data_IF_178636637556
#
_entry.id   IF_178636637556
#
_cell.length_a   1.000
_cell.length_b   1.000
_cell.length_c   1.000
_cell.angle_alpha   90.00
_cell.angle_beta   90.00
_cell.angle_gamma   90.00
#
_symmetry.space_group_name_H-M   'P 1'
#
loop_
_entity.id
_entity.type
_entity.pdbx_description
1 polymer ?
#
# COMPACT_ATOMS: atom_id res chain seq x y z
N UNK A 1 31.48 68.91 -28.14
CA UNK A 1 31.53 67.18 -27.63
C UNK A 1 30.15 66.76 -26.15
N UNK A 2 29.05 66.78 -27.57
CA UNK A 2 27.93 66.94 -26.88
C UNK A 2 27.48 65.75 -26.38
N UNK A 3 27.51 64.98 -25.16
CA UNK A 3 26.99 64.25 -24.58
C UNK A 3 25.77 64.04 -24.70
N UNK A 4 24.97 63.41 -25.49
CA UNK A 4 23.60 63.28 -25.25
C UNK A 4 23.02 61.82 -24.48
N UNK A 5 22.78 62.39 -23.07
CA UNK A 5 22.61 61.63 -22.26
C UNK A 5 21.47 61.00 -22.06
N UNK A 6 20.89 59.73 -22.70
CA UNK A 6 19.53 58.37 -23.40
C UNK A 6 19.23 58.68 -21.90
N UNK A 7 18.09 59.32 -21.78
CA UNK A 7 17.55 58.68 -20.33
C UNK A 7 16.12 57.98 -21.10
N UNK A 8 17.11 56.41 -20.40
CA UNK A 8 15.67 55.56 -20.53
C UNK A 8 14.53 55.97 -19.31
N UNK A 9 13.69 56.45 -20.09
CA UNK A 9 12.12 56.11 -19.11
C UNK A 9 11.54 54.80 -19.22
N UNK A 10 12.14 54.14 -17.82
CA UNK A 10 11.92 52.59 -16.85
C UNK A 10 10.00 53.03 -16.53
N UNK A 11 9.30 53.24 -17.51
CA UNK A 11 7.03 53.21 -17.36
C UNK A 11 7.20 52.14 -16.35
N UNK A 12 7.53 52.02 -15.42
CA UNK A 12 7.27 50.64 -14.15
C UNK A 12 5.55 50.86 -13.92
N UNK A 13 4.72 50.22 -14.96
CA UNK A 13 3.82 49.81 -14.47
C UNK A 13 3.06 49.54 -12.80
N UNK A 14 3.05 50.06 -12.13
CA UNK A 14 2.72 49.60 -10.66
C UNK A 14 1.36 48.28 -10.71
N UNK A 15 1.32 47.00 -10.26
CA UNK A 15 0.16 46.73 -10.12
C UNK A 15 -0.75 47.63 -8.84
N UNK A 16 -1.83 47.24 -9.65
CA UNK A 16 -3.14 48.00 -8.27
C UNK A 16 -3.68 46.77 -7.26
N UNK A 17 -3.68 47.93 -6.23
CA UNK A 17 -4.48 46.87 -4.82
C UNK A 17 -5.24 45.95 -5.23
N UNK A 18 -6.43 45.84 -6.06
CA UNK A 18 -7.22 45.34 -6.54
C UNK A 18 -7.18 44.36 -7.65
N UNK A 19 -6.29 44.19 -8.22
CA UNK A 19 -5.31 43.45 -8.94
C UNK A 19 -4.88 42.30 -8.12
N UNK A 20 -4.52 42.44 -6.92
CA UNK A 20 -3.76 41.92 -5.96
C UNK A 20 -4.92 40.92 -5.45
N UNK A 21 -5.53 41.52 -5.15
CA UNK A 21 -7.05 41.17 -4.50
C UNK A 21 -7.96 40.10 -5.14
N UNK A 22 -7.79 39.93 -6.19
CA UNK A 22 -8.51 39.15 -7.07
C UNK A 22 -7.56 37.44 -7.40
N UNK A 23 -6.48 38.44 -7.37
CA UNK A 23 -5.29 36.96 -7.60
C UNK A 23 -5.52 36.10 -6.16
N UNK A 24 -4.99 36.73 -5.05
CA UNK A 24 -5.16 35.89 -3.82
C UNK A 24 -6.49 35.49 -3.28
N UNK A 25 -7.72 35.79 -3.80
CA UNK A 25 -9.14 35.11 -3.57
C UNK A 25 -9.39 34.00 -4.62
N UNK A 26 -8.92 34.27 -6.04
CA UNK A 26 -9.14 32.92 -6.87
C UNK A 26 -7.94 32.24 -6.79
N UNK A 27 -6.80 32.20 -5.99
CA UNK A 27 -5.71 31.18 -5.52
C UNK A 27 -6.59 30.83 -4.09
N UNK A 28 -6.74 31.14 -3.33
CA UNK A 28 -7.74 30.42 -2.09
C UNK A 28 -9.06 29.43 -2.06
N UNK A 29 -9.74 30.20 -3.11
CA UNK A 29 -11.10 29.05 -3.95
C UNK A 29 -10.45 27.88 -4.37
N UNK A 30 -9.27 27.82 -5.54
CA UNK A 30 -8.46 27.54 -6.06
C UNK A 30 -7.67 26.23 -5.09
N UNK A 31 -6.99 26.53 -4.02
CA UNK A 31 -6.52 25.75 -3.20
C UNK A 31 -7.47 24.71 -2.19
N UNK A 32 -8.63 25.50 -1.69
CA UNK A 32 -9.84 24.59 -0.73
C UNK A 32 -10.28 23.68 -1.83
N UNK A 33 -10.58 23.40 -2.68
CA UNK A 33 -10.86 22.78 -3.87
C UNK A 33 -10.24 21.42 -3.84
N UNK A 34 -8.47 21.81 -4.51
CA UNK A 34 -7.64 21.09 -3.84
C UNK A 34 -7.16 20.08 -2.63
N UNK A 35 -7.63 20.91 -1.61
CA UNK A 35 -7.24 20.44 -0.24
C UNK A 35 -8.24 19.22 -0.09
N UNK A 36 -9.65 19.01 -0.30
CA UNK A 36 -10.55 18.15 -0.34
C UNK A 36 -10.23 17.15 -0.96
N UNK A 37 -10.01 17.02 -2.10
CA UNK A 37 -9.66 15.60 -3.37
C UNK A 37 -8.25 15.10 -2.76
N UNK A 38 -7.19 16.07 -1.83
CA UNK A 38 -6.07 15.37 -1.44
C UNK A 38 -5.97 13.88 -1.06
N UNK A 39 -7.08 14.17 0.28
CA UNK A 39 -7.16 13.02 1.03
C UNK A 39 -7.25 11.74 0.06
N UNK A 40 -8.63 11.45 -0.46
CA UNK A 40 -8.49 10.17 -1.63
C UNK A 40 -7.38 9.42 -2.32
N UNK A 41 -6.83 10.69 -2.72
CA UNK A 41 -5.63 10.61 -3.62
C UNK A 41 -4.05 10.16 -2.60
N UNK A 42 -4.22 10.35 -1.86
CA UNK A 42 -3.01 9.89 -0.76
C UNK A 42 -3.49 8.79 -0.13
N UNK A 43 -5.12 8.32 0.34
CA UNK A 43 -5.39 6.81 0.38
C UNK A 43 -5.04 5.13 -0.66
N UNK A 44 -5.69 6.49 -2.12
CA UNK A 44 -5.13 5.07 -3.12
C UNK A 44 -3.23 5.11 -3.51
N UNK A 45 -2.83 6.46 -3.16
CA UNK A 45 -1.39 5.68 -3.27
C UNK A 45 -0.78 4.71 -2.46
N UNK A 46 -1.67 5.25 -1.00
CA UNK A 46 -1.16 3.61 -0.22
C UNK A 46 -1.36 2.67 -0.77
N UNK A 47 -2.67 2.40 -1.00
CA UNK A 47 -3.08 1.06 -1.32
C UNK A 47 -2.29 0.46 -2.37
N UNK A 48 -2.18 1.53 -3.38
CA UNK A 48 -0.99 0.87 -4.34
C UNK A 48 0.41 0.38 -4.40
N UNK A 49 0.56 1.08 -3.04
CA UNK A 49 2.01 0.13 -2.28
C UNK A 49 1.72 -1.08 -1.69
N UNK A 50 0.67 -0.97 -0.85
CA UNK A 50 0.30 -2.16 -0.62
C UNK A 50 0.17 -3.50 -1.05
N UNK A 51 -0.71 -3.64 -2.34
CA UNK A 51 -0.70 -4.58 -3.35
C UNK A 51 0.41 -4.98 -4.13
N UNK A 52 1.20 -3.86 -4.34
CA UNK A 52 2.90 -3.87 -5.11
C UNK A 52 3.47 -4.91 -3.83
N UNK A 53 3.72 -4.50 -2.47
CA UNK A 53 4.41 -5.13 -1.75
C UNK A 53 4.17 -6.31 -1.36
N UNK A 54 2.65 -6.25 -1.26
CA UNK A 54 2.13 -7.73 -1.19
C UNK A 54 2.38 -8.82 -2.41
N UNK A 55 2.14 -8.40 -3.69
CA UNK A 55 2.36 -8.93 -4.87
C UNK A 55 4.02 -8.94 -5.00
N UNK A 56 5.08 -8.59 -4.30
CA UNK A 56 6.40 -8.73 -4.37
C UNK A 56 6.72 -9.70 -3.00
N UNK A 57 6.27 -9.71 -2.00
CA UNK A 57 5.95 -10.86 -1.02
C UNK A 57 5.67 -12.45 -1.57
N UNK A 58 4.56 -12.57 -1.90
CA UNK A 58 4.13 -13.81 -3.09
C UNK A 58 5.74 -14.12 -3.94
N UNK A 59 5.63 -13.18 -4.84
CA UNK A 59 6.52 -13.47 -5.61
C UNK A 59 8.09 -14.31 -4.97
N UNK A 60 8.16 -13.48 -4.08
CA UNK A 60 9.43 -14.18 -3.28
C UNK A 60 8.99 -15.58 -2.02
N UNK A 61 7.94 -15.31 -1.69
CA UNK A 61 7.50 -17.04 -1.01
C UNK A 61 7.69 -17.97 -2.15
N UNK A 62 7.51 -17.58 -3.14
CA UNK A 62 7.37 -18.69 -4.54
C UNK A 62 8.57 -18.85 -4.97
N UNK A 63 9.94 -18.11 -4.56
CA UNK A 63 10.79 -18.63 -4.76
C UNK A 63 11.49 -19.21 -3.76
N UNK A 64 11.22 -18.64 -2.23
CA UNK A 64 11.86 -19.51 -1.35
C UNK A 64 11.19 -21.02 -1.29
N UNK A 65 10.20 -20.97 -1.87
CA UNK A 65 9.17 -22.59 -2.31
C UNK A 65 10.59 -23.36 -2.92
N UNK A 66 10.70 -22.46 -4.25
CA UNK A 66 11.25 -23.35 -5.31
C UNK A 66 13.30 -23.86 -4.55
N UNK A 67 13.24 -22.88 -4.01
CA UNK A 67 14.57 -23.23 -3.58
C UNK A 67 14.81 -24.23 -2.38
N UNK A 68 13.74 -23.98 -1.12
CA UNK A 68 13.41 -25.03 0.03
C UNK A 68 12.55 -26.56 -0.05
N UNK A 69 12.99 -27.25 -0.85
CA UNK A 69 12.37 -28.20 -1.54
C UNK A 69 11.06 -28.33 -1.21
N UNK A 70 10.34 -27.92 -2.14
CA UNK A 70 8.81 -27.35 -2.35
C UNK A 70 8.60 -27.59 -0.95
N UNK A 71 8.82 -26.38 0.19
CA UNK A 71 7.72 -26.14 0.69
C UNK A 71 7.99 -24.62 1.38
N UNK A 72 6.73 -23.96 1.97
CA UNK A 72 6.95 -22.76 2.27
C UNK A 72 7.19 -22.16 3.78
N UNK A 73 7.81 -20.86 3.52
CA UNK A 73 8.47 -20.44 5.03
C UNK A 73 7.61 -20.88 6.18
N UNK A 74 7.68 -21.72 7.23
CA UNK A 74 6.99 -22.04 8.57
C UNK A 74 7.13 -21.24 9.55
N UNK A 75 7.05 -20.12 9.55
CA UNK A 75 8.05 -18.76 10.28
C UNK A 75 7.36 -17.32 10.21
N UNK A 76 7.08 -16.53 10.86
CA UNK A 76 7.06 -15.23 10.68
C UNK A 76 8.15 -14.57 9.47
N UNK A 77 7.42 -14.19 8.35
CA UNK A 77 8.47 -13.58 7.08
C UNK A 77 9.16 -12.41 7.54
N UNK A 78 9.02 -11.85 8.77
CA UNK A 78 9.47 -11.22 9.66
C UNK A 78 10.42 -11.47 10.76
N UNK A 79 10.31 -12.62 10.98
CA UNK A 79 11.30 -13.49 12.12
C UNK A 79 12.74 -12.32 11.69
N UNK A 80 13.34 -12.77 12.92
CA UNK A 80 14.65 -12.10 12.64
C UNK A 80 16.01 -12.90 11.75
N UNK A 81 15.84 -14.11 11.58
CA UNK A 81 16.21 -15.00 10.75
C UNK A 81 15.49 -14.63 9.13
N UNK A 82 14.69 -13.68 8.71
CA UNK A 82 14.56 -13.12 7.67
C UNK A 82 14.64 -14.08 6.27
N UNK A 83 13.43 -14.91 6.24
CA UNK A 83 13.71 -16.10 5.70
C UNK A 83 13.86 -16.06 3.92
N UNK A 84 12.90 -14.35 3.89
CA UNK A 84 12.75 -14.27 2.35
C UNK A 84 14.40 -12.98 2.04
N UNK A 85 14.81 -12.98 2.88
CA UNK A 85 16.32 -11.86 2.96
C UNK A 85 17.07 -11.93 1.78
N UNK A 86 17.23 -13.74 0.85
CA UNK A 86 17.70 -13.82 -0.26
C UNK A 86 17.11 -13.23 -1.71
N UNK A 87 15.60 -13.27 -1.60
CA UNK A 87 14.89 -12.77 -2.60
C UNK A 87 13.93 -11.40 -2.54
N UNK A 88 14.15 -11.02 -1.86
CA UNK A 88 13.91 -8.88 -1.39
C UNK A 88 15.16 -8.44 -1.50
N UNK A 89 16.36 -8.80 -0.78
CA UNK A 89 17.73 -8.13 -0.51
C UNK A 89 17.56 -7.75 0.99
N UNK A 90 18.70 -7.71 1.50
CA UNK A 90 18.88 -7.63 2.66
C UNK A 90 18.21 -6.03 3.31
N UNK A 91 17.41 -6.54 4.91
CA UNK A 91 16.59 -5.09 5.01
C UNK A 91 15.77 -4.48 4.37
N UNK A 92 15.07 -5.11 3.60
CA UNK A 92 14.08 -4.75 2.80
C UNK A 92 13.08 -5.10 3.46
N UNK A 93 13.14 -6.25 3.59
CA UNK A 93 11.96 -6.67 4.95
C UNK A 93 11.10 -5.91 5.87
N UNK A 94 11.99 -5.50 6.67
CA UNK A 94 11.83 -4.62 7.46
C UNK A 94 11.07 -2.70 7.13
N UNK A 95 11.72 -2.77 5.74
CA UNK A 95 10.75 -1.42 5.04
C UNK A 95 9.48 -2.04 3.88
N UNK A 96 8.82 -3.53 4.04
CA UNK A 96 7.90 -3.69 3.65
C UNK A 96 6.60 -4.38 4.74
N UNK A 97 6.20 -2.38 4.74
CA UNK A 97 5.28 -2.63 5.96
C UNK A 97 4.21 -1.56 5.05
N UNK A 98 3.26 -1.75 6.05
CA UNK A 98 2.19 -0.50 5.94
C UNK A 98 2.30 0.71 5.77
N UNK A 99 2.24 1.50 4.69
CA UNK A 99 2.45 2.73 4.92
C UNK A 99 2.06 3.81 5.75
N UNK A 100 0.97 3.66 6.49
CA UNK A 100 0.35 4.69 7.32
C UNK A 100 1.07 4.32 8.57
N UNK A 101 0.91 3.06 9.23
CA UNK A 101 1.52 2.57 10.71
C UNK A 101 2.50 1.88 10.54
N UNK A 102 3.25 1.49 9.92
CA UNK A 102 4.24 0.37 9.67
C UNK A 102 3.61 -0.83 10.47
N UNK A 103 2.92 -1.37 10.19
CA UNK A 103 2.66 -2.43 10.50
C UNK A 103 2.76 -3.76 9.56
N UNK A 104 3.25 -4.86 10.16
CA UNK A 104 3.54 -5.98 9.14
C UNK A 104 2.31 -6.27 8.08
N UNK A 105 2.48 -7.10 6.93
CA UNK A 105 1.74 -7.41 6.48
C UNK A 105 1.34 -8.90 6.67
N UNK A 106 -0.10 -9.35 6.65
CA UNK A 106 -0.83 -10.77 6.99
C UNK A 106 0.22 -11.46 6.29
N UNK A 107 0.23 -12.95 7.07
CA UNK A 107 0.84 -14.27 6.39
C UNK A 107 0.59 -15.16 7.26
N UNK A 108 -0.39 -16.37 6.70
CA UNK A 108 -0.40 -17.58 7.12
C UNK A 108 0.06 -18.77 6.34
N UNK A 109 -0.30 -20.01 6.92
CA UNK A 109 -0.02 -21.22 5.77
C UNK A 109 -0.91 -21.77 6.46
N UNK A 110 -1.13 -23.09 5.25
CA UNK A 110 -2.51 -24.42 5.61
C UNK A 110 -1.39 -24.94 6.64
N UNK A 111 -1.89 -26.44 7.28
CA UNK A 111 -1.68 -27.48 7.95
C UNK A 111 -0.35 -28.33 7.22
N UNK A 112 0.76 -28.57 7.65
CA UNK A 112 1.62 -29.36 6.91
C UNK A 112 1.03 -31.27 6.29
N UNK A 113 1.50 -31.03 5.06
CA UNK A 113 1.27 -31.93 4.32
C UNK A 113 2.35 -33.42 4.45
N UNK A 114 2.65 -34.23 4.80
CA UNK A 114 4.06 -35.13 4.34
C UNK A 114 5.36 -34.32 5.36
N UNK A 115 5.22 -33.23 6.25
CA UNK A 115 6.13 -32.52 6.42
C UNK A 115 6.54 -31.33 5.67
N UNK A 116 5.35 -30.77 4.62
CA UNK A 116 5.75 -30.12 4.28
C UNK A 116 4.64 -28.81 3.93
N UNK A 117 4.99 -27.56 3.91
CA UNK A 117 3.69 -26.40 3.58
C UNK A 117 3.66 -26.50 2.44
N UNK A 118 2.24 -26.46 1.99
CA UNK A 118 1.99 -26.90 0.45
C UNK A 118 1.50 -25.52 0.23
N UNK A 119 0.63 -24.80 0.97
CA UNK A 119 0.04 -23.53 0.94
C UNK A 119 0.11 -22.43 1.89
N UNK A 120 -0.20 -21.17 0.96
CA UNK A 120 -0.05 -20.17 2.21
C UNK A 120 -0.97 -18.92 1.54
N UNK A 121 -1.26 -18.35 2.02
CA UNK A 121 -2.22 -16.70 2.31
C UNK A 121 -0.94 -15.56 2.82
N UNK A 122 -0.68 -14.56 2.04
CA UNK A 122 -0.28 -13.39 2.19
C UNK A 122 -1.48 -12.27 2.06
N UNK A 123 -1.28 -11.21 3.01
CA UNK A 123 -2.64 -10.19 2.65
C UNK A 123 -1.94 -8.74 3.17
N UNK A 124 -2.71 -7.62 2.88
CA UNK A 124 -2.90 -6.57 3.65
C UNK A 124 -4.45 -5.95 3.16
N UNK A 125 -5.05 -5.22 4.19
CA UNK A 125 -5.67 -4.25 4.37
C UNK A 125 -5.84 -3.10 3.42
N UNK A 126 -6.77 -2.54 2.46
CA UNK A 126 -6.97 -1.26 1.76
C UNK A 126 -7.63 -0.43 2.19
N UNK A 127 -7.57 0.97 1.89
CA UNK A 127 -8.17 1.84 3.12
C UNK A 127 -9.46 2.56 2.15
N UNK A 128 -9.08 2.12 0.52
CA UNK A 128 -10.16 2.21 -0.53
C UNK A 128 -10.65 1.33 -1.39
N UNK A 129 -11.77 1.02 -1.60
CA UNK A 129 -12.33 -0.03 -2.61
C UNK A 129 -11.60 0.01 -3.97
N UNK A 130 -10.66 -0.75 -4.36
CA UNK A 130 -9.71 -0.83 -5.28
C UNK A 130 -10.30 -1.86 -6.46
N UNK A 131 -9.84 -1.99 -7.51
CA UNK A 131 -10.58 -2.75 -8.77
C UNK A 131 -9.57 -4.28 -8.38
N UNK A 132 -8.55 -4.22 -7.69
CA UNK A 132 -7.78 -5.23 -8.04
C UNK A 132 -8.52 -6.22 -6.82
N UNK A 133 -9.25 -6.06 -5.80
CA UNK A 133 -9.95 -6.66 -5.04
C UNK A 133 -10.87 -7.69 -5.74
N UNK A 134 -10.97 -7.30 -7.13
CA UNK A 134 -12.12 -8.08 -7.94
C UNK A 134 -10.93 -9.78 -8.57
N UNK A 135 -9.70 -9.69 -8.45
CA UNK A 135 -8.98 -10.29 -9.28
C UNK A 135 -7.78 -10.81 -8.12
N UNK A 136 -7.91 -10.87 -6.93
CA UNK A 136 -7.69 -11.14 -5.50
C UNK A 136 -7.70 -12.69 -5.57
N UNK A 137 -7.04 -13.76 -4.35
CA UNK A 137 -7.17 -14.99 -4.96
C UNK A 137 -8.16 -15.88 -4.08
N UNK A 138 -8.85 -14.58 -3.20
CA UNK A 138 -10.03 -15.36 -1.87
C UNK A 138 -9.87 -16.97 -1.45
N UNK A 139 -8.86 -16.50 -0.61
CA UNK A 139 -7.96 -18.17 -0.07
C UNK A 139 -9.04 -18.08 1.07
N UNK A 140 -9.54 -19.47 1.39
CA UNK A 140 -10.13 -19.53 2.84
C UNK A 140 -9.19 -20.35 3.83
N UNK A 141 -9.05 -19.63 4.57
CA UNK A 141 -7.83 -19.66 5.91
C UNK A 141 -8.31 -20.85 6.61
N UNK A 142 -9.40 -21.22 6.88
CA UNK A 142 -9.96 -22.13 8.12
C UNK A 142 -8.84 -23.19 8.71
N UNK A 143 -8.43 -23.17 9.83
CA UNK A 143 -7.77 -24.42 10.34
C UNK A 143 -6.42 -23.67 9.89
N UNK A 144 -5.92 -22.98 9.22
CA UNK A 144 -4.63 -22.50 9.33
C UNK A 144 -3.81 -21.35 10.18
N UNK A 145 -2.97 -21.77 9.78
CA UNK A 145 -1.59 -20.92 11.33
C UNK A 145 -1.19 -19.55 10.73
N UNK A 146 -1.72 -18.90 11.58
CA UNK A 146 -1.55 -17.44 11.09
C UNK A 146 0.35 -17.30 11.58
N UNK A 147 1.37 -16.37 10.80
CA UNK A 147 2.72 -16.61 11.30
C UNK A 147 2.99 -15.27 11.42
N UNK A 148 2.39 -14.25 10.46
CA UNK A 148 2.13 -12.94 10.91
C UNK A 148 0.84 -11.88 10.79
N UNK A 149 -0.03 -11.34 11.57
CA UNK A 149 -0.91 -10.64 11.82
C UNK A 149 -0.44 -9.11 10.38
N UNK A 150 -1.41 -9.12 10.06
CA UNK A 150 -2.10 -7.69 9.14
C UNK A 150 -2.53 -6.58 10.26
N UNK A 151 -2.85 -5.87 10.02
CA UNK A 151 -3.50 -4.30 10.78
C UNK A 151 -4.90 -4.81 11.40
N UNK A 152 -5.54 -5.72 10.68
CA UNK A 152 -6.85 -6.20 11.37
C UNK A 152 -6.50 -7.30 12.37
N UNK A 153 -5.34 -7.64 12.81
CA UNK A 153 -4.94 -8.72 13.90
C UNK A 153 -4.49 -10.40 13.27
N UNK A 154 -4.38 -11.42 13.75
CA UNK A 154 -4.20 -12.80 13.22
C UNK A 154 -5.65 -13.67 12.34
N UNK A 155 -5.74 -13.34 11.15
CA UNK A 155 -6.75 -13.96 10.09
C UNK A 155 -6.63 -15.38 11.13
N UNK A 156 -7.31 -15.76 12.12
CA UNK A 156 -7.32 -17.30 13.05
C UNK A 156 -8.78 -17.56 12.83
N UNK A 157 -9.00 -18.85 12.45
CA UNK A 157 -10.69 -19.35 12.35
C UNK A 157 -11.08 -18.90 10.75
N UNK A 158 -10.28 -18.71 9.60
CA UNK A 158 -10.99 -19.60 8.51
C UNK A 158 -12.53 -18.31 7.90
N UNK A 159 -12.28 -16.99 8.45
CA UNK A 159 -13.08 -16.18 8.22
C UNK A 159 -12.13 -15.02 7.79
N UNK A 160 -11.73 -15.34 6.08
CA UNK A 160 -11.28 -14.30 5.23
C UNK A 160 -12.75 -12.98 5.73
N UNK A 161 -12.22 -11.90 6.30
CA UNK A 161 -12.85 -11.19 6.20
C UNK A 161 -13.73 -10.79 4.67
N UNK A 162 -14.37 -11.61 4.54
CA UNK A 162 -15.42 -11.83 3.14
C UNK A 162 -14.60 -10.84 2.15
N UNK A 163 -13.73 -11.23 1.32
CA UNK A 163 -13.76 -11.22 -0.22
C UNK A 163 -14.68 -10.32 -0.84
N UNK A 164 -14.13 -9.61 -1.27
CA UNK A 164 -14.79 -8.48 -2.67
C UNK A 164 -15.81 -7.90 -2.58
N UNK A 165 -16.40 -7.56 -1.13
CA UNK A 165 -17.02 -6.55 -0.77
C UNK A 165 -16.57 -4.99 -0.01
N UNK A 166 -15.34 -4.64 -0.58
CA UNK A 166 -15.45 -2.89 -0.66
C UNK A 166 -15.92 -2.57 -1.74
N UNK A 167 -17.73 -2.64 -1.34
CA UNK A 167 -18.53 -1.36 -1.57
C UNK A 167 -17.26 0.03 -1.67
N UNK A 168 -17.67 0.41 -2.99
CA UNK A 168 -17.26 1.91 -3.44
C UNK A 168 -17.35 2.31 -1.60
N UNK A 169 -16.84 2.99 -1.52
CA UNK A 169 -16.59 3.50 -0.56
C UNK A 169 -17.03 4.11 1.23
N UNK A 170 -17.28 2.38 1.35
CA UNK A 170 -17.50 2.43 3.15
C UNK A 170 -16.42 1.91 3.91
N UNK A 171 -15.71 2.42 4.40
CA UNK A 171 -14.48 2.67 5.16
C UNK A 171 -14.57 2.20 6.62
N UNK A 172 -16.11 1.80 6.69
CA UNK A 172 -15.89 1.37 7.84
C UNK A 172 -16.28 -0.52 7.98
N UNK A 173 -15.91 -0.68 6.81
CA UNK A 173 -16.06 -2.41 6.48
C UNK A 173 -14.51 -2.71 6.36
N UNK A 174 -14.32 -3.18 7.52
CA UNK A 174 -13.00 -3.89 7.70
C UNK A 174 -12.99 -5.06 6.85
N UNK A 175 -13.28 -5.21 6.05
CA UNK A 175 -13.31 -6.44 4.74
C UNK A 175 -12.70 -6.19 3.30
N UNK A 176 -11.93 -4.76 3.50
CA UNK A 176 -10.94 -4.51 1.78
C UNK A 176 -9.38 -5.43 2.28
N UNK A 177 -10.10 -6.55 2.13
CA UNK A 177 -8.63 -7.53 2.02
C UNK A 177 -8.50 -7.88 1.03
N UNK A 178 -7.00 -7.25 0.53
CA UNK A 178 -6.25 -7.94 -0.82
C UNK A 178 -5.23 -8.97 -0.54
N UNK A 179 -5.86 -10.18 -1.17
CA UNK A 179 -5.05 -11.33 -0.47
C UNK A 179 -4.28 -12.12 -1.71
N UNK A 180 -3.16 -12.61 -1.80
CA UNK A 180 -2.44 -13.45 -2.57
C UNK A 180 -1.81 -14.95 -2.33
N UNK A 181 -2.28 -16.05 -2.59
CA UNK A 181 -1.40 -16.93 -2.56
C UNK A 181 -1.96 -18.39 -3.62
N UNK A 182 -1.51 -19.51 -2.78
CA UNK A 182 -2.09 -20.75 -3.18
C UNK A 182 -3.20 -21.30 -2.45
N UNK A 183 -4.39 -21.73 -3.14
CA UNK A 183 -5.22 -22.63 -2.43
C UNK A 183 -4.80 -24.06 -1.81
#
# INVERSE_FOLDING_TARGET
MDTSSLKFQDSRKGFTLVELLVVIAIIGVLATLLLLQLGGARGKARDTKRIADVTQLRTAIEQYFDDNSGTYPAMSLYDASDPLKPYIGTGKMANTTDPLDQAQYGYSTAPAQGGKILRFQVWSELEVGNPALKSDDDIPTTGWTARSSGRLGVLTNGTDPVSGSCADNDLSNANCVFDVGLR
#
